data_IF_031884107927
#
_entry.id   IF_031884107927
#
_cell.length_a   1.000
_cell.length_b   1.000
_cell.length_c   1.000
_cell.angle_alpha   90.00
_cell.angle_beta   90.00
_cell.angle_gamma   90.00
#
_symmetry.space_group_name_H-M   'P 1'
#
loop_
_entity.id
_entity.type
_entity.pdbx_description
1 polymer ?
#
# COMPACT_ATOMS: atom_id res chain seq x y z
N UNK A 1 -41.65 18.18 3.44
CA UNK A 1 -40.48 17.92 2.44
C UNK A 1 -39.08 17.46 2.47
N UNK A 2 -38.76 16.23 1.98
CA UNK A 2 -37.47 15.48 2.08
C UNK A 2 -36.64 16.44 1.09
N UNK A 3 -35.48 17.10 1.76
CA UNK A 3 -34.24 18.16 1.25
C UNK A 3 -33.78 16.98 -0.08
N UNK A 4 -34.07 17.59 -1.22
CA UNK A 4 -33.82 17.14 -2.34
C UNK A 4 -32.79 17.52 -2.85
N UNK A 5 -31.77 16.88 -4.11
CA UNK A 5 -30.57 17.40 -4.40
C UNK A 5 -30.99 18.56 -5.65
N UNK A 6 -32.43 18.70 -6.20
CA UNK A 6 -32.62 19.33 -7.22
C UNK A 6 -33.66 21.05 -5.70
N UNK A 7 -33.90 20.77 -4.94
CA UNK A 7 -34.08 21.96 -4.31
C UNK A 7 -32.83 22.82 -3.67
N UNK A 8 -31.72 21.56 -3.35
CA UNK A 8 -30.46 22.62 -3.05
C UNK A 8 -29.85 23.12 -4.15
N UNK A 9 -30.12 22.69 -5.68
CA UNK A 9 -29.71 23.61 -6.05
C UNK A 9 -30.17 24.54 -6.50
N UNK A 10 -31.60 24.62 -6.94
CA UNK A 10 -32.54 25.86 -6.96
C UNK A 10 -32.00 26.61 -6.01
N UNK A 11 -31.90 26.47 -4.73
CA UNK A 11 -31.81 27.68 -4.09
C UNK A 11 -30.01 28.07 -4.05
N UNK A 12 -29.45 28.07 -4.78
CA UNK A 12 -28.33 28.83 -5.14
C UNK A 12 -27.91 29.17 -6.25
N UNK A 13 -28.74 28.65 -7.43
CA UNK A 13 -28.15 28.34 -8.44
C UNK A 13 -28.06 30.36 -9.44
N UNK A 14 -28.95 31.20 -8.66
CA UNK A 14 -29.03 32.63 -9.60
C UNK A 14 -28.09 33.12 -8.39
N UNK A 15 -27.36 32.40 -7.63
CA UNK A 15 -25.98 33.50 -7.15
C UNK A 15 -25.81 33.93 -8.11
N UNK A 16 -24.66 35.39 -8.03
CA UNK A 16 -24.26 36.02 -9.24
C UNK A 16 -22.64 35.86 -9.11
N UNK A 17 -21.88 35.39 -10.65
CA UNK A 17 -20.51 35.42 -9.73
C UNK A 17 -19.67 36.61 -10.15
N UNK A 18 -18.48 36.78 -9.84
CA UNK A 18 -17.83 37.81 -10.08
C UNK A 18 -17.33 37.94 -11.46
N UNK A 19 -16.84 36.80 -11.92
CA UNK A 19 -16.51 36.63 -13.82
C UNK A 19 -17.81 37.35 -14.98
N UNK A 20 -18.90 37.23 -14.00
CA UNK A 20 -19.78 37.34 -14.75
C UNK A 20 -21.04 35.62 -14.79
N UNK A 21 -22.43 35.64 -15.01
CA UNK A 21 -23.15 34.86 -15.12
C UNK A 21 -23.36 34.42 -13.71
N UNK A 22 -24.39 33.08 -13.24
CA UNK A 22 -24.67 32.39 -12.00
C UNK A 22 -24.00 30.99 -11.95
N UNK A 23 -24.21 30.80 -10.66
CA UNK A 23 -23.66 29.73 -10.14
C UNK A 23 -24.35 28.36 -10.53
N UNK A 24 -25.75 28.59 -10.98
CA UNK A 24 -26.36 27.10 -11.94
C UNK A 24 -26.03 27.36 -13.34
N UNK A 25 -25.33 28.31 -13.91
CA UNK A 25 -25.28 28.24 -15.16
C UNK A 25 -23.65 27.51 -15.11
N UNK A 26 -22.82 28.10 -13.91
CA UNK A 26 -21.68 27.71 -13.92
C UNK A 26 -21.46 26.12 -13.39
N UNK A 27 -20.44 25.28 -14.58
CA UNK A 27 -20.17 23.88 -14.01
C UNK A 27 -19.22 24.13 -12.72
N UNK A 28 -19.38 24.52 -11.68
CA UNK A 28 -18.24 24.80 -10.82
C UNK A 28 -18.63 23.80 -9.16
N UNK A 29 -20.23 23.10 -9.56
CA UNK A 29 -20.77 22.14 -8.33
C UNK A 29 -20.18 20.48 -8.82
N UNK A 30 -19.52 20.59 -7.76
CA UNK A 30 -19.13 18.49 -7.83
C UNK A 30 -19.33 18.08 -6.20
N UNK A 31 -19.58 16.81 -6.56
CA UNK A 31 -19.72 15.90 -5.41
C UNK A 31 -20.69 16.18 -4.45
N UNK A 32 -22.34 17.11 -4.97
CA UNK A 32 -23.25 17.34 -4.40
C UNK A 32 -23.88 15.88 -3.10
N UNK A 33 -23.56 15.90 -2.12
CA UNK A 33 -24.14 15.14 -1.38
C UNK A 33 -25.34 15.31 0.19
N UNK A 34 -26.18 14.97 0.36
CA UNK A 34 -27.30 14.94 0.90
C UNK A 34 -27.78 13.90 1.91
N UNK A 35 -27.27 14.47 3.27
CA UNK A 35 -26.81 13.26 4.40
C UNK A 35 -27.56 13.54 5.54
N UNK A 36 -28.81 13.02 6.51
CA UNK A 36 -29.16 13.25 7.59
C UNK A 36 -29.09 14.82 7.93
N UNK A 37 -29.87 16.04 6.91
CA UNK A 37 -29.87 17.25 6.65
C UNK A 37 -28.37 17.92 6.26
N UNK A 38 -27.39 17.12 6.37
CA UNK A 38 -26.30 18.07 5.97
C UNK A 38 -26.09 17.86 4.24
N UNK A 39 -25.15 18.84 4.16
CA UNK A 39 -25.50 19.58 2.29
C UNK A 39 -23.88 19.22 2.21
N UNK A 40 -23.27 18.36 1.63
CA UNK A 40 -21.95 18.91 0.84
C UNK A 40 -21.62 18.43 -0.72
N UNK A 41 -20.64 20.03 -0.64
CA UNK A 41 -20.83 19.98 -1.94
C UNK A 41 -18.96 20.45 -2.47
N UNK A 42 -18.55 20.62 -3.55
CA UNK A 42 -17.03 20.75 -3.76
C UNK A 42 -17.80 22.33 -4.76
N UNK A 43 -16.74 23.49 -4.63
CA UNK A 43 -16.57 24.54 -5.73
C UNK A 43 -15.42 24.07 -6.35
N UNK A 44 -15.53 23.46 -7.37
CA UNK A 44 -14.30 23.81 -8.11
C UNK A 44 -13.71 24.87 -9.25
N UNK A 45 -12.37 25.06 -8.84
CA UNK A 45 -12.69 26.36 -9.94
C UNK A 45 -10.96 26.11 -10.22
N UNK A 46 -10.71 27.16 -11.46
CA UNK A 46 -9.41 27.05 -12.06
C UNK A 46 -8.08 27.13 -11.35
N UNK A 47 -8.16 28.42 -10.64
CA UNK A 47 -6.91 28.47 -9.76
C UNK A 47 -7.17 29.31 -8.69
N UNK A 48 -5.94 29.26 -7.89
CA UNK A 48 -6.18 29.78 -6.37
C UNK A 48 -6.71 31.44 -6.53
N UNK A 49 -6.66 32.33 -7.42
CA UNK A 49 -7.10 33.76 -7.44
C UNK A 49 -8.73 33.47 -7.80
N UNK A 50 -9.47 32.84 -8.47
CA UNK A 50 -10.53 32.56 -8.53
C UNK A 50 -11.23 31.85 -7.63
N UNK A 51 -10.32 31.35 -6.79
CA UNK A 51 -10.99 30.52 -5.19
C UNK A 51 -11.20 32.15 -4.28
N UNK A 52 -10.32 32.91 -4.31
CA UNK A 52 -9.96 34.07 -3.46
C UNK A 52 -11.50 34.42 -3.66
N UNK A 53 -11.65 34.77 -4.91
CA UNK A 53 -12.75 35.74 -5.78
C UNK A 53 -14.04 35.53 -5.26
N UNK A 54 -14.30 33.93 -5.18
CA UNK A 54 -15.54 33.65 -4.92
C UNK A 54 -15.44 32.92 -3.57
N UNK A 55 -15.10 33.28 -2.55
CA UNK A 55 -15.20 33.68 -0.65
C UNK A 55 -16.68 34.09 -0.75
N UNK A 56 -17.15 35.17 -1.11
CA UNK A 56 -18.21 35.71 -1.47
C UNK A 56 -19.68 34.87 -2.00
N UNK A 57 -19.23 34.64 -2.74
CA UNK A 57 -20.12 33.50 -3.44
C UNK A 57 -20.50 31.81 -2.69
N UNK A 58 -19.25 32.04 -1.93
CA UNK A 58 -19.08 30.48 -0.79
C UNK A 58 -20.24 30.79 0.45
N UNK A 59 -20.20 31.88 1.07
CA UNK A 59 -20.65 32.87 2.00
C UNK A 59 -22.23 32.73 2.04
N UNK A 60 -22.51 33.12 0.62
CA UNK A 60 -24.18 34.03 0.34
C UNK A 60 -24.64 31.86 -0.31
N UNK A 61 -24.09 31.57 -0.94
CA UNK A 61 -24.43 29.77 -0.87
C UNK A 61 -24.63 29.22 0.35
N UNK A 62 -23.86 29.06 1.43
CA UNK A 62 -23.86 29.04 2.65
C UNK A 62 -25.10 29.08 3.55
N UNK A 63 -25.43 30.62 3.55
CA UNK A 63 -26.36 31.62 4.11
C UNK A 63 -27.38 30.99 3.80
N UNK A 64 -27.95 30.89 2.31
CA UNK A 64 -29.52 30.17 1.88
C UNK A 64 -29.20 28.66 1.88
N UNK A 65 -28.53 27.90 1.79
CA UNK A 65 -28.70 26.69 1.66
C UNK A 65 -29.03 26.50 3.62
N UNK A 66 -28.38 26.73 4.73
CA UNK A 66 -28.81 26.92 6.09
C UNK A 66 -30.12 27.41 6.67
N UNK A 67 -31.26 28.16 5.64
CA UNK A 67 -32.35 28.68 5.87
C UNK A 67 -33.27 27.69 5.27
N UNK A 68 -32.98 26.69 4.44
CA UNK A 68 -33.59 25.45 3.40
C UNK A 68 -34.22 24.57 4.78
N UNK A 69 -35.70 24.17 4.77
CA UNK A 69 -36.44 23.61 6.16
C UNK A 69 -35.71 21.77 5.95
N UNK A 70 -34.87 21.44 6.70
CA UNK A 70 -34.32 19.68 7.13
C UNK A 70 -33.10 20.75 6.97
N UNK A 71 -32.76 21.66 6.72
CA UNK A 71 -30.16 21.69 6.91
C UNK A 71 -30.33 21.83 8.22
N UNK A 72 -29.35 21.15 8.64
CA UNK A 72 -28.62 21.03 9.85
C UNK A 72 -27.24 21.73 9.96
N UNK A 73 -26.91 21.14 8.71
CA UNK A 73 -24.76 21.33 8.37
C UNK A 73 -24.85 21.94 7.45
N UNK A 74 -24.15 22.82 6.61
CA UNK A 74 -23.88 22.85 5.30
C UNK A 74 -22.22 23.06 5.04
N UNK A 75 -21.89 22.16 4.24
CA UNK A 75 -20.28 22.04 3.94
C UNK A 75 -19.59 22.48 2.09
N UNK A 76 -19.44 23.35 2.26
CA UNK A 76 -18.76 23.83 0.99
C UNK A 76 -17.13 23.85 0.76
N UNK A 77 -16.53 23.39 0.48
CA UNK A 77 -15.30 23.07 -0.11
C UNK A 77 -14.37 24.15 -1.64
N UNK A 78 -13.32 24.85 -1.83
CA UNK A 78 -13.16 25.12 -2.45
C UNK A 78 -12.07 24.77 -3.14
N UNK A 79 -11.85 24.36 -4.35
CA UNK A 79 -10.91 23.91 -4.55
C UNK A 79 -10.25 24.28 -5.60
N UNK A 80 -9.10 24.45 -5.97
CA UNK A 80 -8.51 24.99 -7.04
C UNK A 80 -7.71 24.26 -7.23
N UNK A 81 -7.77 23.65 -9.47
CA UNK A 81 -7.18 22.45 -9.76
C UNK A 81 -5.95 23.62 -9.67
N UNK A 82 -4.56 22.46 -9.75
CA UNK A 82 -3.13 22.84 -9.34
C UNK A 82 -2.40 23.37 -10.15
N UNK A 83 -1.93 25.09 -9.81
CA UNK A 83 -0.73 25.95 -10.75
C UNK A 83 -0.46 27.14 -10.37
N UNK A 84 -0.07 26.56 -9.16
CA UNK A 84 0.58 28.21 -8.31
C UNK A 84 1.12 27.34 -6.81
N UNK A 85 2.43 27.73 -6.91
CA UNK A 85 3.26 27.83 -5.56
C UNK A 85 2.34 28.34 -4.46
N UNK A 86 3.15 27.34 -3.54
CA UNK A 86 1.86 28.41 -1.81
C UNK A 86 2.92 29.15 -1.22
N UNK A 87 2.12 30.09 -0.62
CA UNK A 87 2.56 31.14 -0.06
C UNK A 87 3.55 30.95 1.26
N UNK A 88 4.46 31.67 1.88
CA UNK A 88 4.76 31.21 3.01
C UNK A 88 4.47 31.94 4.08
N UNK A 89 3.76 30.92 4.88
CA UNK A 89 3.57 31.37 6.25
C UNK A 89 4.06 31.20 7.84
N UNK A 90 4.10 32.44 8.26
CA UNK A 90 4.70 32.95 9.18
C UNK A 90 4.41 32.40 10.50
N UNK A 91 5.17 32.14 11.19
CA UNK A 91 4.71 31.13 12.58
C UNK A 91 3.79 31.53 13.22
N UNK A 92 2.82 30.16 14.44
CA UNK A 92 2.43 30.56 15.48
C UNK A 92 1.44 28.98 15.50
N UNK A 93 2.43 28.75 16.65
CA UNK A 93 1.27 27.78 17.37
C UNK A 93 0.87 26.32 17.31
N UNK A 94 0.84 25.73 18.03
CA UNK A 94 0.93 23.93 17.52
C UNK A 94 -0.21 23.34 17.02
N UNK A 95 -0.97 23.38 16.28
CA UNK A 95 -1.72 22.14 15.74
C UNK A 95 -0.97 21.08 15.14
N UNK A 96 -1.23 19.73 16.26
CA UNK A 96 -0.63 18.45 15.48
C UNK A 96 -0.93 18.32 13.83
N UNK A 97 -0.10 17.84 13.01
CA UNK A 97 -0.81 17.60 11.56
C UNK A 97 -0.90 16.30 11.18
N UNK A 98 -2.62 16.07 11.19
CA UNK A 98 -2.91 14.94 11.07
C UNK A 98 -2.64 14.27 9.71
N UNK A 99 -2.18 13.46 10.03
CA UNK A 99 -1.37 12.28 8.92
C UNK A 99 -2.60 11.23 8.67
N UNK A 100 -3.75 12.03 7.71
CA UNK A 100 -4.12 11.50 7.18
C UNK A 100 -3.64 10.26 5.93
N UNK A 101 -3.41 8.91 6.16
CA UNK A 101 -3.11 8.64 4.95
C UNK A 101 -4.61 8.67 4.11
N UNK A 102 -3.82 8.15 3.11
CA UNK A 102 -4.58 7.96 1.65
C UNK A 102 -5.00 9.44 0.96
N UNK A 103 -4.43 10.76 1.52
CA UNK A 103 -4.20 11.20 0.88
C UNK A 103 -4.15 11.19 -0.54
N UNK A 104 -4.16 12.32 -1.94
CA UNK A 104 -3.83 11.69 -3.61
C UNK A 104 -2.44 11.96 -3.39
N UNK A 105 -1.90 11.26 -4.07
CA UNK A 105 -0.85 11.21 -4.51
C UNK A 105 -0.03 12.38 -5.10
N UNK A 106 1.27 13.54 -4.83
CA UNK A 106 1.84 14.73 -5.28
C UNK A 106 2.13 14.15 -6.38
N UNK A 107 2.00 14.61 -7.72
CA UNK A 107 2.90 15.02 -9.02
C UNK A 107 4.22 14.47 -8.79
N UNK A 108 4.94 14.07 -8.71
CA UNK A 108 6.47 13.62 -8.86
C UNK A 108 6.85 13.21 -9.47
N UNK A 109 7.71 13.89 -10.06
CA UNK A 109 8.51 13.36 -11.16
C UNK A 109 9.73 12.01 -11.32
N UNK A 110 9.00 11.10 -11.37
CA UNK A 110 9.69 9.68 -11.49
C UNK A 110 9.90 9.11 -10.05
N UNK A 111 10.73 7.87 -10.00
CA UNK A 111 10.75 7.38 -9.25
C UNK A 111 12.22 7.49 -7.78
N UNK A 112 11.41 8.09 -6.49
CA UNK A 112 12.56 8.89 -5.72
C UNK A 112 12.90 7.56 -4.71
N UNK A 113 14.46 8.01 -4.69
CA UNK A 113 15.25 6.59 -3.77
C UNK A 113 14.54 6.98 -2.19
N UNK A 114 14.24 5.83 -1.01
CA UNK A 114 13.53 5.60 0.04
C UNK A 114 14.97 6.21 0.77
N UNK A 115 15.14 7.00 1.45
CA UNK A 115 15.77 7.51 2.37
C UNK A 115 16.90 6.42 3.55
N UNK A 116 17.99 5.99 3.40
CA UNK A 116 18.54 4.81 4.05
C UNK A 116 18.53 3.30 3.77
N UNK A 117 17.97 3.51 2.48
CA UNK A 117 17.19 2.15 1.66
C UNK A 117 18.50 2.08 1.20
N UNK A 118 19.50 0.20 0.79
CA UNK A 118 20.25 0.36 -0.47
C UNK A 118 19.46 -0.50 -1.41
N UNK A 119 18.93 -1.65 -0.69
CA UNK A 119 17.97 -2.41 -1.75
C UNK A 119 16.42 -2.34 -1.69
N UNK A 120 15.59 -2.19 -2.50
CA UNK A 120 14.53 -2.58 -2.30
C UNK A 120 13.53 -3.73 -3.85
N UNK A 121 13.21 -4.52 -2.91
CA UNK A 121 12.88 -5.69 -3.46
C UNK A 121 11.32 -5.85 -2.91
N UNK A 122 10.79 -6.19 -4.22
CA UNK A 122 9.12 -6.06 -4.04
C UNK A 122 8.90 -7.41 -4.35
N UNK A 123 8.00 -8.48 -3.38
CA UNK A 123 7.55 -9.63 -3.32
C UNK A 123 6.36 -9.75 -3.99
N UNK A 124 6.00 -10.57 -5.09
CA UNK A 124 4.79 -10.54 -5.71
C UNK A 124 3.98 -12.12 -5.81
N UNK A 125 2.86 -12.31 -6.14
CA UNK A 125 2.40 -13.42 -6.39
C UNK A 125 1.54 -13.11 -7.51
N UNK A 126 1.58 -14.35 -8.20
CA UNK A 126 0.31 -13.95 -9.70
C UNK A 126 -1.36 -14.26 -8.81
N UNK A 127 -1.35 -14.91 -7.91
CA UNK A 127 -2.40 -15.85 -7.31
C UNK A 127 -2.37 -15.16 -5.95
N UNK A 128 -3.47 -15.03 -5.38
CA UNK A 128 -4.08 -14.82 -3.57
C UNK A 128 -3.53 -16.48 -3.38
N UNK A 129 -2.85 -16.51 -1.73
CA UNK A 129 -3.18 -18.11 -1.16
C UNK A 129 -1.72 -19.21 -1.53
N UNK A 130 -0.69 -18.53 -2.26
CA UNK A 130 -0.08 -19.34 -2.23
C UNK A 130 1.39 -18.82 -1.31
N UNK A 131 1.42 -18.36 -0.41
CA UNK A 131 1.96 -17.76 0.87
C UNK A 131 2.88 -17.00 1.15
N UNK A 132 2.82 -16.04 -0.15
CA UNK A 132 3.68 -14.97 -0.64
C UNK A 132 3.93 -14.05 1.10
N UNK A 133 2.88 -13.29 2.11
CA UNK A 133 3.12 -12.70 2.78
C UNK A 133 3.95 -13.75 4.17
N UNK A 134 3.90 -15.08 3.67
CA UNK A 134 4.60 -15.90 4.76
C UNK A 134 5.86 -16.07 4.62
N UNK A 135 6.21 -16.24 3.37
CA UNK A 135 7.58 -16.27 2.55
C UNK A 135 8.23 -15.18 2.83
N UNK A 136 7.32 -13.86 2.67
CA UNK A 136 8.31 -12.54 2.87
C UNK A 136 8.80 -12.24 4.35
N UNK A 137 7.41 -12.75 5.49
CA UNK A 137 8.18 -12.53 6.71
C UNK A 137 9.43 -13.47 7.47
N UNK A 138 8.98 -14.68 7.03
CA UNK A 138 9.98 -15.48 7.16
C UNK A 138 11.65 -15.40 7.02
N UNK A 139 11.93 -14.82 5.00
CA UNK A 139 12.88 -14.62 4.44
C UNK A 139 13.11 -13.15 5.21
N UNK A 140 12.52 -12.33 5.92
CA UNK A 140 12.91 -11.18 6.55
C UNK A 140 13.85 -11.47 7.75
N UNK A 141 13.16 -12.69 8.30
CA UNK A 141 13.44 -13.01 9.64
C UNK A 141 15.27 -13.52 9.07
N UNK A 142 15.18 -14.54 8.26
CA UNK A 142 16.25 -15.40 7.99
C UNK A 142 17.42 -14.27 7.43
N UNK A 143 17.12 -13.63 6.96
CA UNK A 143 17.89 -11.96 6.47
C UNK A 143 18.64 -11.39 7.41
N UNK A 144 17.80 -10.98 8.83
CA UNK A 144 18.23 -10.18 9.65
C UNK A 144 18.76 -11.21 10.83
N UNK A 145 18.53 -12.62 10.62
CA UNK A 145 19.54 -13.25 11.40
C UNK A 145 20.91 -13.58 10.76
N UNK A 146 20.93 -13.66 9.36
CA UNK A 146 22.26 -13.61 8.74
C UNK A 146 22.74 -12.22 8.70
N UNK A 147 22.53 -11.55 9.81
CA UNK A 147 23.09 -10.27 10.07
C UNK A 147 23.03 -8.80 9.31
N UNK A 148 22.05 -8.97 8.55
CA UNK A 148 21.35 -7.69 7.53
C UNK A 148 20.36 -6.82 8.43
N UNK A 149 20.75 -5.62 7.78
CA UNK A 149 20.11 -4.37 8.16
C UNK A 149 18.17 -4.35 7.38
N UNK A 150 16.99 -4.75 8.06
CA UNK A 150 16.47 -5.35 6.92
C UNK A 150 14.74 -4.70 7.15
N UNK A 151 14.12 -4.18 6.55
CA UNK A 151 13.01 -3.66 6.55
C UNK A 151 12.04 -4.84 6.19
N UNK A 152 10.71 -4.36 6.46
CA UNK A 152 9.39 -5.58 5.75
C UNK A 152 7.96 -3.89 5.95
N UNK A 153 8.21 -3.74 4.27
CA UNK A 153 6.42 -3.13 4.26
C UNK A 153 5.55 -4.42 3.94
N UNK A 154 4.71 -3.88 4.30
CA UNK A 154 3.02 -4.81 3.70
C UNK A 154 2.69 -3.66 3.57
N UNK A 155 2.42 -3.76 2.09
CA UNK A 155 1.85 -3.17 0.79
C UNK A 155 0.07 -3.96 0.38
N UNK A 156 0.15 -4.85 1.27
CA UNK A 156 -1.01 -5.75 0.42
C UNK A 156 -2.69 -5.14 1.60
N UNK A 157 -2.95 -4.24 1.07
CA UNK A 157 -3.88 -3.19 1.47
C UNK A 157 -5.39 -3.88 1.86
N UNK A 158 -5.81 -5.13 1.17
CA UNK A 158 -7.06 -5.77 1.09
C UNK A 158 -6.65 -7.32 2.07
N UNK A 159 -5.99 -7.67 2.39
CA UNK A 159 -5.42 -8.52 3.30
C UNK A 159 -3.83 -8.57 4.18
N UNK A 160 -3.82 -7.61 5.38
CA UNK A 160 -2.69 -7.30 5.43
C UNK A 160 -2.48 -8.50 6.61
N UNK A 161 -1.33 -9.07 6.47
CA UNK A 161 -0.92 -10.02 7.41
C UNK A 161 0.18 -9.56 7.99
N UNK A 162 1.28 -9.41 7.47
CA UNK A 162 2.32 -8.86 8.37
C UNK A 162 2.75 -8.48 9.63
N UNK A 163 1.52 -7.95 10.05
CA UNK A 163 1.39 -7.52 11.32
C UNK A 163 1.19 -8.37 12.35
N UNK A 164 0.00 -9.74 11.78
CA UNK A 164 -0.15 -10.81 13.10
C UNK A 164 0.98 -11.74 12.69
N UNK A 165 1.57 -11.96 11.42
CA UNK A 165 2.64 -12.55 10.78
C UNK A 165 3.99 -12.44 11.82
N UNK A 166 4.29 -11.00 12.01
CA UNK A 166 5.46 -10.47 13.19
C UNK A 166 5.45 -10.21 14.41
N UNK A 167 4.00 -10.44 15.05
CA UNK A 167 4.03 -10.53 16.67
C UNK A 167 3.12 -8.85 16.80
N UNK A 168 3.04 -7.76 15.84
CA UNK A 168 3.55 -6.68 16.13
C UNK A 168 1.82 -6.00 15.78
N UNK A 169 1.38 -5.12 16.35
CA UNK A 169 0.26 -4.55 17.26
C UNK A 169 0.19 -2.94 17.69
N UNK A 170 -1.05 -2.37 17.33
CA UNK A 170 -1.25 -1.06 17.93
C UNK A 170 -0.68 -0.28 16.47
N UNK A 171 -0.58 1.36 17.48
CA UNK A 171 -0.53 2.11 16.18
C UNK A 171 0.65 2.81 15.92
N UNK A 172 1.35 2.79 15.04
CA UNK A 172 2.87 3.44 14.82
C UNK A 172 2.68 4.79 15.40
N UNK A 173 3.54 5.12 15.82
CA UNK A 173 3.98 6.58 16.43
C UNK A 173 4.06 7.80 15.47
N UNK A 174 3.90 8.72 15.48
CA UNK A 174 4.18 9.94 14.55
C UNK A 174 4.60 11.10 15.85
N UNK A 175 5.60 11.09 16.32
CA UNK A 175 6.32 12.20 17.51
C UNK A 175 6.47 13.87 17.12
N UNK A 176 6.86 13.65 15.93
CA UNK A 176 6.75 15.15 15.33
C UNK A 176 5.94 15.74 14.24
N UNK A 177 4.36 14.47 14.38
CA UNK A 177 3.77 14.51 13.47
C UNK A 177 4.24 14.60 11.71
N UNK A 178 4.82 14.50 11.35
CA UNK A 178 5.91 14.65 10.40
C UNK A 178 6.03 12.86 9.70
N UNK A 179 7.04 12.43 10.32
CA UNK A 179 7.68 10.88 9.97
C UNK A 179 6.68 9.80 11.15
N UNK A 180 6.76 8.67 10.25
CA UNK A 180 6.06 7.40 10.94
C UNK A 180 7.21 6.81 11.67
N UNK A 181 7.31 6.41 12.79
CA UNK A 181 8.42 5.45 13.49
C UNK A 181 7.42 4.14 13.30
N UNK A 182 8.52 2.94 12.57
CA UNK A 182 8.10 1.66 12.24
C UNK A 182 7.88 1.04 13.67
N UNK A 183 7.09 -0.24 13.43
CA UNK A 183 7.34 -1.31 14.37
C UNK A 183 9.16 -2.07 14.33
N UNK A 184 9.55 -2.88 15.73
CA UNK A 184 10.37 -3.18 15.62
C UNK A 184 9.95 -5.26 16.05
N UNK A 185 10.31 -5.85 15.20
CA UNK A 185 10.26 -7.84 15.67
C UNK A 185 11.28 -7.84 15.09
N UNK A 186 11.81 -9.28 15.32
CA UNK A 186 12.35 -9.79 15.37
C UNK A 186 13.64 -9.83 14.71
N UNK A 187 14.46 -8.56 14.70
CA UNK A 187 15.53 -7.65 13.81
C UNK A 187 15.38 -7.34 13.05
N UNK A 188 13.54 -7.02 12.53
CA UNK A 188 13.41 -5.90 10.93
C UNK A 188 12.91 -5.10 11.76
N UNK A 189 12.67 -4.32 11.12
CA UNK A 189 11.69 -2.83 10.94
C UNK A 189 10.81 -3.24 10.36
N UNK A 190 9.76 -3.17 10.58
CA UNK A 190 8.05 -3.35 10.47
C UNK A 190 7.44 -2.36 9.77
N UNK A 191 6.56 -2.28 9.13
CA UNK A 191 5.35 -1.48 8.58
C UNK A 191 4.26 -2.05 7.89
N UNK A 192 3.58 -1.66 7.83
CA UNK A 192 1.95 -2.45 7.97
C UNK A 192 1.28 -1.05 7.56
N UNK A 193 0.45 -0.77 6.60
CA UNK A 193 -0.84 -0.59 6.45
C UNK A 193 -1.91 -0.39 7.18
N UNK A 194 -1.78 -2.13 7.84
CA UNK A 194 -2.92 -2.51 8.10
C UNK A 194 -2.84 -1.53 9.79
N UNK A 195 -1.64 -1.61 10.49
CA UNK A 195 -1.39 -0.78 11.24
C UNK A 195 -2.20 0.29 11.73
N UNK A 196 -2.80 1.22 10.62
CA UNK A 196 -2.64 2.42 10.40
C UNK A 196 -4.38 2.44 10.22
N UNK A 197 -5.18 1.28 10.21
CA UNK A 197 -6.34 1.17 9.90
C UNK A 197 -7.44 0.75 11.47
N UNK A 198 -8.20 1.57 11.21
CA UNK A 198 -9.25 1.53 12.17
C UNK A 198 -9.83 -0.55 12.69
N UNK A 199 -9.51 -1.46 13.43
CA UNK A 199 -10.32 -2.25 13.92
C UNK A 199 -12.00 -2.71 13.27
N UNK A 200 -12.26 -3.65 12.61
CA UNK A 200 -13.56 -3.54 11.72
C UNK A 200 -14.36 -2.70 11.10
N UNK A 201 -13.54 -1.65 10.48
CA UNK A 201 -13.72 -0.39 9.12
C UNK A 201 -13.74 -1.47 8.29
N UNK A 202 -14.44 -1.32 6.77
CA UNK A 202 -14.70 -1.27 5.79
C UNK A 202 -13.33 -0.72 4.96
N UNK A 203 -12.65 -1.57 4.19
CA UNK A 203 -11.24 -0.43 3.65
C UNK A 203 -12.65 -0.09 2.05
N UNK A 204 -13.05 0.88 1.62
CA UNK A 204 -13.32 1.69 0.49
C UNK A 204 -11.94 2.44 0.44
N UNK A 205 -11.15 2.10 -0.42
CA UNK A 205 -10.38 2.97 -1.07
C UNK A 205 -9.69 3.14 -2.26
N UNK A 206 -9.98 4.50 -3.08
CA UNK A 206 -9.59 4.33 -4.61
C UNK A 206 -8.18 3.90 -4.95
N UNK A 207 -8.01 3.75 -5.90
CA UNK A 207 -6.51 3.54 -6.31
C UNK A 207 -5.55 4.59 -6.11
N UNK A 208 -6.03 6.24 -6.36
CA UNK A 208 -5.12 6.85 -5.89
C UNK A 208 -4.58 7.45 -4.38
N UNK A 209 -5.57 6.94 -3.74
CA UNK A 209 -5.63 6.71 -2.04
C UNK A 209 -4.66 5.70 -2.16
N UNK A 210 -4.66 4.61 -2.34
CA UNK A 210 -3.39 3.42 -2.02
C UNK A 210 -2.49 4.12 -2.61
N UNK A 211 -1.94 4.64 -3.73
CA UNK A 211 -0.98 5.02 -4.35
C UNK A 211 -0.30 5.97 -2.98
N UNK A 212 -1.09 6.67 -2.86
CA UNK A 212 -0.58 8.22 -1.92
C UNK A 212 -0.33 7.48 -0.71
N UNK A 213 -0.98 6.62 -0.08
CA UNK A 213 -0.60 5.54 1.12
C UNK A 213 0.68 4.90 0.91
N UNK A 214 0.77 4.51 -0.02
CA UNK A 214 2.05 3.61 -0.47
C UNK A 214 3.18 4.72 -1.12
N UNK A 215 2.80 5.66 -1.27
CA UNK A 215 4.19 6.87 -1.31
C UNK A 215 4.53 7.32 0.12
N UNK A 216 3.11 7.43 1.36
CA UNK A 216 3.67 7.85 2.50
C UNK A 216 4.38 6.78 3.50
N UNK A 217 3.97 5.77 3.15
CA UNK A 217 4.97 4.58 4.00
C UNK A 217 6.31 4.45 3.05
N UNK A 218 6.80 4.66 2.00
CA UNK A 218 8.20 4.82 1.16
C UNK A 218 8.88 5.86 1.93
N UNK A 219 8.13 7.21 2.24
CA UNK A 219 8.61 7.91 2.01
C UNK A 219 8.86 9.06 3.26
N UNK A 220 8.08 8.44 4.10
CA UNK A 220 7.15 9.19 5.33
C UNK A 220 7.66 8.41 6.74
N UNK A 221 8.19 6.87 6.29
CA UNK A 221 8.44 6.06 7.65
C UNK A 221 10.00 6.18 7.80
N UNK A 222 10.35 6.26 9.42
CA UNK A 222 11.62 6.01 9.31
C UNK A 222 11.78 5.41 9.34
N UNK A 223 12.86 4.62 8.03
CA UNK A 223 13.55 3.37 8.01
C UNK A 223 14.75 3.28 8.91
N UNK A 224 15.53 4.37 9.02
CA UNK A 224 16.74 3.74 9.06
C UNK A 224 17.59 3.80 8.22
N UNK A 225 19.09 2.81 8.26
CA UNK A 225 19.69 2.44 7.22
C UNK A 225 19.67 1.11 7.12
N UNK A 226 19.08 0.79 6.35
CA UNK A 226 18.67 -1.08 5.68
C UNK A 226 19.81 -1.31 4.72
N UNK A 227 19.96 -2.45 4.48
CA UNK A 227 20.64 -3.09 3.41
C UNK A 227 19.49 -3.47 2.15
N UNK A 228 18.44 -4.22 2.98
CA UNK A 228 17.13 -4.40 2.14
C UNK A 228 15.67 -4.52 3.05
N UNK A 229 14.94 -3.34 2.16
CA UNK A 229 13.34 -3.46 2.38
C UNK A 229 12.71 -4.10 1.18
N UNK A 230 11.93 -5.38 1.90
CA UNK A 230 11.19 -6.30 1.29
C UNK A 230 9.85 -5.75 1.33
N UNK A 231 9.13 -5.60 0.15
CA UNK A 231 7.91 -5.19 -0.25
C UNK A 231 6.82 -6.37 -0.11
N UNK A 232 5.86 -6.66 0.74
CA UNK A 232 4.81 -7.57 0.41
C UNK A 232 3.89 -7.09 -0.60
N UNK A 233 3.62 -7.21 -1.57
CA UNK A 233 3.02 -6.41 -2.55
C UNK A 233 1.70 -7.53 -1.87
N UNK A 234 0.47 -7.08 -2.77
CA UNK A 234 -1.12 -8.01 -2.94
C UNK A 234 -0.88 -8.67 -4.33
N UNK A 235 -1.79 -9.90 -4.02
CA UNK A 235 -1.78 -11.04 -5.17
C UNK A 235 -1.72 -9.96 -6.47
N UNK A 236 -1.40 -10.89 -7.60
CA UNK A 236 -2.38 -9.82 -9.01
C UNK A 236 -1.18 -9.11 -10.25
N UNK A 237 -1.75 -8.26 -10.59
CA UNK A 237 -0.60 -7.28 -11.53
C UNK A 237 -2.10 -5.94 -10.82
N UNK A 238 -1.57 -5.34 -10.37
CA UNK A 238 -2.71 -4.49 -9.77
C UNK A 238 -1.79 -2.97 -9.74
N UNK A 239 -2.62 -1.40 -9.61
CA UNK A 239 -2.42 -0.65 -8.92
C UNK A 239 -1.11 -0.09 -8.13
N UNK A 240 -0.91 -1.13 -7.23
CA UNK A 240 0.27 -1.11 -6.57
C UNK A 240 1.53 -1.23 -6.82
N UNK A 241 1.39 -2.08 -7.66
CA UNK A 241 2.78 -3.31 -8.15
C UNK A 241 3.50 -1.94 -9.20
N UNK A 242 2.42 -1.50 -9.78
CA UNK A 242 2.57 -0.06 -11.36
C UNK A 242 3.22 0.97 -9.93
N UNK A 243 2.56 1.44 -8.92
CA UNK A 243 2.62 2.42 -8.79
C UNK A 243 3.69 2.30 -7.99
N UNK A 244 4.85 1.03 -7.19
CA UNK A 244 5.45 1.04 -6.48
C UNK A 244 7.07 1.63 -7.28
N UNK A 245 6.91 0.51 -8.71
CA UNK A 245 7.65 0.72 -9.45
C UNK A 245 7.90 2.32 -10.60
N UNK A 246 6.68 3.04 -10.28
CA UNK A 246 6.80 4.44 -10.79
C UNK A 246 7.39 5.02 -9.75
N UNK A 247 7.38 4.76 -8.01
CA UNK A 247 7.69 5.85 -7.03
C UNK A 247 8.81 5.60 -6.36
N UNK A 248 9.67 4.03 -7.13
CA UNK A 248 10.58 3.84 -6.09
C UNK A 248 11.47 2.83 -7.11
N UNK A 249 13.22 3.20 -6.71
CA UNK A 249 14.07 2.44 -7.76
C UNK A 249 14.06 0.98 -7.13
N UNK A 250 13.01 0.39 -7.19
CA UNK A 250 12.76 -1.56 -6.81
C UNK A 250 14.08 -2.22 -8.13
N UNK A 251 15.06 -2.05 -6.86
CA UNK A 251 16.12 -3.23 -7.41
C UNK A 251 15.84 -4.26 -7.93
N UNK A 252 14.89 -4.94 -7.56
CA UNK A 252 14.11 -6.21 -8.53
C UNK A 252 12.96 -7.13 -8.12
N UNK A 253 12.49 -8.08 -8.36
CA UNK A 253 11.00 -8.66 -8.02
C UNK A 253 11.71 -9.84 -7.66
N UNK A 254 11.13 -10.63 -6.64
CA UNK A 254 10.69 -12.32 -6.41
C UNK A 254 9.49 -12.58 -6.60
N UNK A 255 9.19 -13.87 -7.86
CA UNK A 255 7.54 -14.41 -7.60
C UNK A 255 7.54 -15.40 -6.78
N UNK A 256 7.05 -15.18 -6.27
CA UNK A 256 6.46 -16.37 -5.14
C UNK A 256 4.75 -17.47 -5.90
N UNK A 257 4.83 -18.67 -6.37
CA UNK A 257 3.81 -19.41 -6.83
C UNK A 257 3.78 -20.75 -6.17
N UNK A 258 3.17 -21.29 -6.08
CA UNK A 258 2.81 -23.33 -6.01
C UNK A 258 3.13 -23.71 -7.30
N UNK A 259 3.78 -25.38 -7.40
CA UNK A 259 3.74 -26.06 -8.15
C UNK A 259 2.81 -26.02 -9.56
N UNK A 260 1.03 -25.74 -8.72
CA UNK A 260 0.11 -26.17 -9.89
C UNK A 260 0.29 -25.54 -11.09
N UNK A 261 -0.26 -25.64 -12.03
CA UNK A 261 -0.48 -25.17 -13.58
C UNK A 261 -1.02 -24.24 -13.52
N UNK A 262 -2.55 -23.53 -12.76
CA UNK A 262 -2.92 -22.75 -13.08
C UNK A 262 -2.18 -21.62 -11.99
N UNK A 263 -1.64 -21.97 -10.84
CA UNK A 263 -0.61 -20.98 -10.32
C UNK A 263 0.44 -20.10 -11.30
N UNK A 264 0.97 -20.92 -12.17
CA UNK A 264 2.27 -21.08 -13.03
C UNK A 264 1.55 -19.74 -14.06
N UNK A 265 0.30 -19.78 -14.61
CA UNK A 265 -0.21 -18.98 -15.72
C UNK A 265 -0.81 -17.23 -14.82
N UNK A 266 -0.76 -17.49 -13.22
CA UNK A 266 -0.63 -16.37 -12.88
C UNK A 266 0.49 -15.40 -12.35
N UNK A 267 2.07 -16.67 -12.20
CA UNK A 267 3.20 -16.15 -12.46
C UNK A 267 3.42 -15.93 -13.35
N UNK A 268 2.98 -16.18 -14.87
CA UNK A 268 3.84 -15.52 -15.96
C UNK A 268 3.26 -13.97 -16.23
N UNK A 269 1.96 -14.00 -15.68
CA UNK A 269 0.88 -12.34 -16.12
C UNK A 269 1.84 -11.22 -14.70
N UNK A 270 2.40 -12.03 -13.42
CA UNK A 270 2.92 -11.06 -12.56
C UNK A 270 4.71 -11.00 -13.05
N UNK A 271 5.22 -11.95 -13.57
CA UNK A 271 6.38 -11.86 -14.59
C UNK A 271 6.52 -10.72 -15.56
N UNK A 272 5.58 -10.81 -16.55
CA UNK A 272 4.98 -9.98 -17.60
C UNK A 272 5.10 -8.26 -17.31
N UNK A 273 4.23 -8.51 -15.97
CA UNK A 273 4.40 -6.87 -15.69
C UNK A 273 5.22 -6.18 -14.82
N UNK A 274 6.09 -7.05 -14.57
CA UNK A 274 7.74 -6.63 -13.95
C UNK A 274 8.54 -6.14 -15.09
N UNK A 275 8.21 -6.84 -15.96
CA UNK A 275 9.50 -6.62 -17.34
C UNK A 275 9.01 -5.26 -18.32
N UNK A 276 7.28 -5.13 -18.18
CA UNK A 276 7.05 -4.15 -18.87
C UNK A 276 7.03 -2.77 -18.04
N UNK A 277 7.12 -3.32 -17.28
CA UNK A 277 7.70 -2.02 -15.67
C UNK A 277 9.53 -1.51 -15.51
N UNK A 278 10.04 -2.37 -16.66
CA UNK A 278 11.46 -2.88 -16.45
C UNK A 278 12.21 -3.04 -15.08
N UNK A 279 11.62 -3.33 -14.36
CA UNK A 279 12.07 -4.13 -12.88
C UNK A 279 12.60 -5.59 -13.29
N UNK A 280 13.66 -5.82 -13.07
CA UNK A 280 14.29 -7.36 -12.86
C UNK A 280 13.54 -8.22 -12.37
N UNK A 281 13.32 -9.52 -12.37
CA UNK A 281 13.03 -10.59 -11.85
C UNK A 281 14.35 -11.08 -11.04
N UNK A 282 14.28 -11.26 -10.15
CA UNK A 282 15.63 -11.91 -9.52
C UNK A 282 15.52 -13.23 -9.09
N UNK A 283 14.20 -13.63 -9.08
CA UNK A 283 14.23 -14.84 -9.54
C UNK A 283 12.65 -15.65 -8.89
N UNK A 284 12.20 -16.80 -8.44
CA UNK A 284 11.12 -17.25 -8.29
C UNK A 284 11.02 -18.82 -7.68
N UNK A 285 10.50 -18.50 -6.38
CA UNK A 285 10.02 -19.29 -5.31
C UNK A 285 9.00 -20.32 -5.56
N UNK A 286 9.13 -21.63 -5.26
CA UNK A 286 8.04 -22.31 -5.36
C UNK A 286 7.72 -22.49 -3.69
N UNK A 287 6.67 -21.89 -3.33
CA UNK A 287 5.97 -22.40 -1.86
C UNK A 287 5.33 -23.87 -1.94
N UNK A 288 5.14 -24.52 -1.05
CA UNK A 288 4.16 -25.43 -0.77
C UNK A 288 4.64 -26.62 -1.95
N UNK A 289 5.88 -27.11 -2.18
CA UNK A 289 6.25 -28.32 -3.20
C UNK A 289 6.41 -29.25 -2.36
N UNK A 290 6.27 -29.68 -0.96
CA UNK A 290 6.47 -31.21 -0.69
C UNK A 290 5.65 -30.95 0.87
N UNK A 291 5.06 -31.91 1.11
CA UNK A 291 4.86 -32.34 2.44
C UNK A 291 5.47 -33.47 3.05
N UNK A 292 5.80 -33.43 4.42
CA UNK A 292 6.45 -34.54 4.72
C UNK A 292 5.12 -34.87 6.04
N UNK A 293 5.26 -36.12 6.15
CA UNK A 293 4.39 -36.33 7.31
C UNK A 293 5.01 -36.57 8.46
N UNK A 294 4.61 -35.96 9.44
CA UNK A 294 5.47 -35.89 10.42
C UNK A 294 5.33 -37.31 11.60
N UNK A 295 4.45 -37.88 11.18
CA UNK A 295 4.21 -39.19 12.26
C UNK A 295 4.99 -40.22 11.53
N UNK A 296 5.55 -40.41 10.08
CA UNK A 296 5.67 -41.42 9.16
C UNK A 296 6.64 -41.02 8.19
N UNK A 297 7.12 -39.75 7.92
CA UNK A 297 7.86 -39.29 7.32
C UNK A 297 8.02 -39.50 5.61
N UNK A 298 6.31 -39.96 5.33
CA UNK A 298 6.06 -39.81 4.01
C UNK A 298 6.29 -38.72 3.09
N UNK A 299 6.97 -38.54 2.37
CA UNK A 299 6.89 -37.51 1.40
C UNK A 299 5.70 -37.29 0.26
N UNK A 300 5.02 -36.38 0.21
CA UNK A 300 3.73 -36.15 -0.60
C UNK A 300 3.84 -34.81 -1.27
N UNK A 301 3.69 -34.85 -2.28
CA UNK A 301 3.48 -33.21 -3.67
C UNK A 301 1.99 -33.26 -3.93
N UNK A 302 1.42 -32.91 -2.36
CA UNK A 302 -0.38 -32.22 -2.83
C UNK A 302 -0.50 -30.95 -3.92
N UNK A 303 0.43 -30.62 -4.32
CA UNK A 303 -0.21 -29.42 -4.97
C UNK A 303 0.80 -29.59 -6.24
N UNK A 304 1.70 -30.65 -6.59
CA UNK A 304 2.26 -31.26 -8.01
C UNK A 304 4.06 -30.73 -6.99
N UNK A 305 5.14 -30.96 -7.83
CA UNK A 305 6.45 -30.53 -7.72
C UNK A 305 7.25 -29.89 -8.80
N UNK A 306 8.16 -29.02 -8.78
CA UNK A 306 9.30 -28.89 -9.68
C UNK A 306 8.39 -27.74 -10.99
N UNK A 307 7.06 -27.72 -10.86
CA UNK A 307 6.02 -26.66 -11.62
C UNK A 307 7.25 -25.14 -12.26
N UNK A 308 7.59 -24.98 -11.02
CA UNK A 308 7.81 -23.43 -10.60
C UNK A 308 9.76 -23.53 -10.65
N UNK A 309 10.30 -24.61 -10.66
CA UNK A 309 11.69 -24.88 -11.73
C UNK A 309 11.60 -24.93 -13.42
N UNK A 310 10.96 -25.69 -13.46
CA UNK A 310 10.82 -26.02 -15.07
C UNK A 310 10.12 -24.37 -15.52
N UNK A 311 9.84 -23.70 -15.32
CA UNK A 311 9.22 -22.71 -15.57
C UNK A 311 9.91 -21.66 -15.78
N UNK A 312 10.47 -21.45 -14.49
CA UNK A 312 11.99 -20.68 -14.35
C UNK A 312 12.91 -20.99 -15.70
N UNK A 313 13.20 -22.09 -15.53
CA UNK A 313 14.36 -22.65 -16.44
C UNK A 313 13.64 -22.23 -18.24
N UNK A 314 12.43 -22.36 -18.46
CA UNK A 314 11.87 -22.13 -19.76
C UNK A 314 11.92 -20.62 -19.75
N UNK A 315 11.82 -19.56 -19.00
CA UNK A 315 11.59 -18.20 -19.24
C UNK A 315 13.03 -17.42 -18.50
N UNK A 316 14.27 -18.82 -18.50
CA UNK A 316 15.60 -18.48 -18.37
C UNK A 316 16.03 -17.34 -17.55
N UNK A 317 14.94 -17.65 -16.21
CA UNK A 317 14.87 -17.11 -14.84
C UNK A 317 15.57 -17.78 -14.02
N UNK A 318 15.91 -17.14 -12.50
CA UNK A 318 16.64 -18.35 -11.40
C UNK A 318 15.78 -18.55 -10.68
N UNK A 319 15.72 -19.78 -10.73
CA UNK A 319 15.05 -20.28 -9.27
C UNK A 319 15.90 -20.43 -8.10
N UNK A 320 14.78 -19.64 -7.39
CA UNK A 320 15.50 -19.38 -6.01
C UNK A 320 15.74 -20.49 -5.01
N UNK A 321 14.78 -21.57 -4.88
CA UNK A 321 14.62 -22.54 -4.01
C UNK A 321 13.09 -22.67 -3.84
N UNK A 322 12.73 -23.85 -3.25
CA UNK A 322 11.96 -24.67 -2.59
C UNK A 322 11.69 -24.59 -1.24
N UNK A 323 10.53 -24.46 -1.18
CA UNK A 323 9.87 -24.45 0.22
C UNK A 323 8.55 -25.35 1.11
N UNK A 324 8.95 -26.37 1.80
CA UNK A 324 7.65 -27.40 2.07
C UNK A 324 6.94 -26.75 2.88
N UNK A 325 5.59 -27.51 2.78
CA UNK A 325 4.19 -27.27 3.03
C UNK A 325 4.59 -27.84 5.21
N UNK A 326 4.33 -26.99 5.40
CA UNK A 326 4.73 -27.81 7.05
C UNK A 326 3.65 -26.21 8.20
N UNK A 327 3.29 -27.93 8.76
CA UNK A 327 2.00 -27.32 9.99
C UNK A 327 3.00 -26.43 11.00
N UNK A 328 4.53 -26.59 11.55
CA UNK A 328 5.01 -25.13 11.75
C UNK A 328 4.51 -23.88 11.24
N UNK A 329 5.18 -24.07 10.17
CA UNK A 329 4.82 -22.47 9.43
C UNK A 329 3.75 -22.18 9.52
N UNK A 330 2.71 -23.05 9.16
CA UNK A 330 1.25 -22.39 9.46
C UNK A 330 1.21 -21.81 11.09
N UNK A 331 1.29 -22.41 12.01
CA UNK A 331 1.35 -22.18 13.43
C UNK A 331 2.69 -20.87 13.58
N UNK A 332 3.58 -21.29 13.63
CA UNK A 332 4.53 -19.79 13.84
C UNK A 332 3.57 -18.71 13.09
N UNK A 333 3.38 -18.87 11.75
CA UNK A 333 2.45 -17.43 10.97
C UNK A 333 1.24 -16.48 11.82
N UNK A 334 0.26 -17.83 12.90
CA UNK A 334 -0.41 -17.13 13.47
C UNK A 334 0.01 -16.50 14.68
N UNK A 335 0.92 -17.62 15.26
CA UNK A 335 1.74 -17.48 16.45
C UNK A 335 2.84 -15.71 17.01
N UNK A 336 2.96 -14.87 15.44
CA UNK A 336 3.60 -14.28 15.37
C UNK A 336 5.23 -14.40 15.44
N UNK A 337 5.14 -15.52 15.74
CA UNK A 337 7.19 -15.89 15.42
C UNK A 337 7.05 -16.83 14.41
N UNK A 338 8.22 -16.19 13.13
CA UNK A 338 8.25 -16.52 11.68
C UNK A 338 8.84 -18.35 12.21
N UNK A 339 8.73 -19.03 11.54
CA UNK A 339 9.31 -20.22 11.53
C UNK A 339 10.79 -20.16 11.12
N UNK A 340 11.02 -19.16 10.53
CA UNK A 340 12.64 -18.95 10.44
C UNK A 340 13.30 -18.72 11.83
N UNK A 341 12.71 -18.37 12.83
CA UNK A 341 13.42 -17.91 14.34
C UNK A 341 13.69 -19.80 14.90
N UNK A 342 13.14 -20.48 14.50
CA UNK A 342 13.23 -21.92 14.95
C UNK A 342 14.66 -22.60 14.62
N UNK A 343 14.62 -23.68 14.31
CA UNK A 343 15.80 -24.38 14.02
C UNK A 343 14.93 -25.67 13.20
N UNK A 344 16.22 -26.00 12.20
CA UNK A 344 15.48 -27.62 11.44
C UNK A 344 15.41 -26.69 10.53
N UNK A 345 14.64 -28.26 9.63
CA UNK A 345 15.16 -27.92 7.82
C UNK A 345 13.97 -26.93 7.72
N UNK A 346 12.86 -26.35 7.95
CA UNK A 346 11.85 -25.26 7.52
C UNK A 346 12.86 -24.01 7.58
N UNK A 347 13.74 -23.60 8.96
CA UNK A 347 14.21 -22.68 9.03
C UNK A 347 15.60 -22.32 8.29
N UNK A 348 16.25 -23.90 8.01
CA UNK A 348 17.35 -23.88 6.93
C UNK A 348 16.90 -23.46 5.59
N UNK A 349 15.74 -23.66 5.02
CA UNK A 349 15.24 -23.94 4.24
C UNK A 349 15.39 -21.84 3.19
N UNK A 350 14.59 -21.25 4.54
CA UNK A 350 14.65 -19.69 4.69
C UNK A 350 16.00 -19.24 4.84
N UNK A 351 17.02 -19.89 5.31
CA UNK A 351 18.51 -19.28 5.24
C UNK A 351 18.93 -19.63 4.10
N UNK A 352 18.61 -20.50 3.49
CA UNK A 352 19.82 -20.81 2.19
C UNK A 352 19.14 -20.18 1.10
N UNK A 353 17.94 -19.45 0.68
CA UNK A 353 17.01 -18.30 -0.16
C UNK A 353 17.60 -17.45 0.29
N UNK A 354 17.93 -16.62 1.84
CA UNK A 354 18.13 -15.70 2.74
C UNK A 354 19.94 -15.33 2.31
N UNK A 355 20.92 -16.40 2.34
CA UNK A 355 22.19 -16.72 1.60
C UNK A 355 22.03 -16.31 0.34
N UNK A 356 21.47 -17.08 -0.64
CA UNK A 356 21.16 -16.62 -1.97
C UNK A 356 21.36 -14.86 -2.09
N UNK A 357 20.33 -14.43 -1.93
CA UNK A 357 20.24 -12.95 -1.65
C UNK A 357 21.61 -11.99 -1.32
N UNK A 358 22.09 -12.71 -0.36
CA UNK A 358 23.20 -12.00 0.18
C UNK A 358 24.39 -12.31 -0.91
N UNK A 359 24.65 -13.42 -1.42
CA UNK A 359 25.38 -13.77 -2.07
C UNK A 359 25.55 -13.49 -3.95
N UNK A 360 24.11 -13.23 -3.98
CA UNK A 360 23.95 -12.32 -4.83
C UNK A 360 24.09 -10.84 -5.18
N UNK A 361 24.16 -10.32 -3.73
CA UNK A 361 24.45 -8.49 -4.02
C UNK A 361 23.18 -8.23 -3.48
N UNK A 362 22.50 -8.49 -3.37
CA UNK A 362 20.89 -7.88 -3.16
C UNK A 362 20.07 -7.81 -1.91
N UNK A 363 20.94 -8.28 -0.97
CA UNK A 363 20.63 -8.44 0.71
C UNK A 363 22.01 -8.26 1.32
#
# INVERSE_FOLDING_TARGET
MSLSRETVLTAISDIGLPQGGTLGQADLIRALSIDEGTVRFVLEVENAATAQALAPVEAEARARLERLPGVTKVQIVMTASANAAPPKAVSGQGAAPSLKIGGHAKPQAGPQAIPGVRHIVAIGSGKGGVGKSTVTSNLAVALARAGRKVGLLDADIYGPSQPRMMGVSGRPASPDGQRIDPMHAHGVTVMSIGLMLKEGEALVWRGPMLMGALQQLLQQVNWGELDVLLIDLPPGTGDVQLSLCQKAPVTGAIIVSTPQDVALLDARRAIDMFNKLKTPVLGLIENMSTYICPQCGHEAHLFGHGGVAAEAETLGLPFLGELPLQLEVRLAGDSGRPAALGEGTVAQAYERLAKRLIDGGIA
#
